data_IF_051779370317
#
_entry.id   IF_051779370317
#
_cell.length_a   1.000
_cell.length_b   1.000
_cell.length_c   1.000
_cell.angle_alpha   90.00
_cell.angle_beta   90.00
_cell.angle_gamma   90.00
#
_symmetry.space_group_name_H-M   'P 1'
#
loop_
_entity.id
_entity.type
_entity.pdbx_description
1 polymer ?
#
# COMPACT_ATOMS: atom_id res chain seq x y z
N UNK A 1 9.99 -11.16 28.71
CA UNK A 1 9.16 -12.38 28.75
C UNK A 1 9.99 -13.20 27.46
N UNK A 2 10.50 -14.20 27.94
CA UNK A 2 11.05 -14.97 26.99
C UNK A 2 9.78 -15.75 26.20
N UNK A 3 10.58 -16.15 24.88
CA UNK A 3 9.96 -16.61 23.39
C UNK A 3 9.84 -18.05 23.61
N UNK A 4 8.47 -18.26 23.63
CA UNK A 4 8.00 -19.70 23.78
C UNK A 4 8.35 -20.50 22.50
N UNK A 5 8.90 -22.53 22.82
CA UNK A 5 8.98 -23.14 21.31
C UNK A 5 7.94 -23.01 20.31
N UNK A 6 6.79 -22.68 20.47
CA UNK A 6 5.99 -22.86 19.65
C UNK A 6 5.20 -21.61 18.69
N UNK A 7 6.02 -20.29 19.20
CA UNK A 7 6.17 -19.22 19.01
C UNK A 7 7.19 -19.09 18.08
N UNK A 8 8.46 -19.82 18.33
CA UNK A 8 9.54 -19.57 17.06
C UNK A 8 8.87 -20.70 15.99
N UNK A 9 8.12 -21.88 16.47
CA UNK A 9 7.51 -23.05 15.19
C UNK A 9 6.68 -22.11 14.64
N UNK A 10 5.70 -21.25 15.03
CA UNK A 10 4.73 -20.39 14.09
C UNK A 10 5.65 -19.28 13.02
N UNK A 11 6.21 -18.58 14.01
CA UNK A 11 6.81 -17.36 13.36
C UNK A 11 8.12 -18.17 11.66
N UNK A 12 8.47 -19.61 11.93
CA UNK A 12 9.38 -19.94 10.98
C UNK A 12 8.32 -20.47 9.78
N UNK A 13 7.25 -21.34 10.76
CA UNK A 13 6.68 -21.44 9.22
C UNK A 13 5.56 -20.33 8.80
N UNK A 14 5.44 -19.48 8.64
CA UNK A 14 5.12 -18.05 8.63
C UNK A 14 6.30 -17.45 7.70
N UNK A 15 7.30 -17.52 7.87
CA UNK A 15 8.13 -17.00 7.15
C UNK A 15 8.47 -18.34 5.74
N UNK A 16 8.00 -19.15 5.65
CA UNK A 16 8.89 -20.22 4.55
C UNK A 16 7.35 -19.86 3.93
N UNK A 17 6.05 -19.98 4.11
CA UNK A 17 4.76 -19.19 3.39
C UNK A 17 5.17 -18.25 2.54
N UNK A 18 5.51 -17.56 3.30
CA UNK A 18 5.66 -16.05 2.83
C UNK A 18 6.78 -15.61 2.02
N UNK A 19 8.04 -16.50 1.45
CA UNK A 19 8.91 -16.46 0.83
C UNK A 19 8.20 -17.76 -0.33
N UNK A 20 7.59 -18.83 -0.40
CA UNK A 20 7.17 -19.41 -1.35
C UNK A 20 5.87 -18.46 -1.76
N UNK A 21 5.34 -17.78 -1.40
CA UNK A 21 4.07 -17.01 -1.96
C UNK A 21 5.02 -15.74 -2.93
N UNK A 22 5.59 -15.07 -2.06
CA UNK A 22 6.47 -14.06 -3.36
C UNK A 22 7.60 -14.93 -4.09
N UNK A 23 8.10 -15.94 -4.11
CA UNK A 23 8.53 -17.13 -5.22
C UNK A 23 7.58 -17.28 -6.66
N UNK A 24 6.10 -17.55 -6.31
CA UNK A 24 5.12 -17.91 -6.70
C UNK A 24 4.64 -16.64 -7.33
N UNK A 25 4.35 -15.35 -6.50
CA UNK A 25 4.15 -14.02 -7.41
C UNK A 25 4.41 -14.08 -8.51
N UNK A 26 6.15 -13.96 -8.22
CA UNK A 26 6.92 -13.68 -9.22
C UNK A 26 6.65 -14.21 -10.66
N UNK A 27 6.71 -16.11 -10.13
CA UNK A 27 6.82 -16.64 -11.33
C UNK A 27 5.36 -16.90 -12.00
N UNK A 28 4.08 -16.96 -11.51
CA UNK A 28 3.08 -17.40 -12.21
C UNK A 28 2.02 -15.91 -12.14
N UNK A 29 2.02 -14.77 -11.02
CA UNK A 29 1.02 -14.31 -11.05
C UNK A 29 0.16 -14.53 -9.80
N UNK A 30 -0.80 -13.69 -8.87
CA UNK A 30 -1.37 -13.87 -7.84
C UNK A 30 -2.44 -14.56 -8.17
N UNK A 31 -3.22 -14.38 -9.73
CA UNK A 31 -4.46 -14.96 -10.04
C UNK A 31 -4.25 -16.48 -10.29
N UNK A 32 -3.31 -16.81 -10.63
CA UNK A 32 -2.96 -18.43 -10.99
C UNK A 32 -2.62 -19.26 -9.91
N UNK A 33 -1.96 -18.82 -9.04
CA UNK A 33 -1.12 -19.40 -8.03
C UNK A 33 -2.67 -19.74 -6.80
N UNK A 34 -2.23 -20.90 -6.20
CA UNK A 34 -2.85 -21.82 -5.41
C UNK A 34 -2.33 -21.80 -3.91
N UNK A 35 -3.57 -22.03 -2.92
CA UNK A 35 -2.69 -22.46 -1.79
C UNK A 35 -2.44 -24.01 -1.86
N UNK A 36 -2.54 -24.98 -2.31
CA UNK A 36 -1.77 -26.01 -2.96
C UNK A 36 -0.17 -25.98 -3.91
N UNK A 37 0.00 -24.87 -4.43
CA UNK A 37 1.26 -24.56 -4.72
C UNK A 37 2.25 -23.75 -3.86
N UNK A 38 1.51 -23.23 -3.34
CA UNK A 38 2.21 -22.61 -2.00
C UNK A 38 2.66 -23.63 -1.27
N UNK A 39 1.88 -24.63 -0.50
CA UNK A 39 1.98 -25.76 0.64
C UNK A 39 2.93 -26.67 -0.35
N UNK A 40 2.97 -26.42 -1.15
CA UNK A 40 3.60 -27.77 -2.05
C UNK A 40 5.62 -26.91 -2.11
N UNK A 41 5.58 -25.43 -2.45
CA UNK A 41 6.90 -24.62 -2.56
C UNK A 41 7.74 -24.81 -1.05
N UNK A 42 6.43 -24.41 -0.21
CA UNK A 42 6.98 -24.10 1.26
C UNK A 42 7.18 -25.53 2.08
N UNK A 43 7.16 -26.60 1.29
CA UNK A 43 7.24 -27.84 1.94
C UNK A 43 6.18 -28.60 3.31
N UNK A 44 5.00 -27.81 3.30
CA UNK A 44 4.47 -27.92 4.27
C UNK A 44 2.99 -28.38 3.44
N UNK A 45 2.59 -29.35 4.57
CA UNK A 45 1.00 -29.99 4.64
C UNK A 45 -0.54 -28.74 4.52
N UNK A 46 -1.20 -29.01 3.86
CA UNK A 46 -2.51 -28.38 3.62
C UNK A 46 -2.85 -27.81 4.95
N UNK A 47 -3.09 -28.83 6.04
CA UNK A 47 -3.68 -28.49 7.11
C UNK A 47 -2.47 -27.66 8.47
N UNK A 48 -1.36 -27.50 7.69
CA UNK A 48 -0.36 -26.82 8.64
C UNK A 48 -0.44 -25.10 7.93
N UNK A 49 -0.94 -24.82 6.74
CA UNK A 49 -0.80 -23.37 6.15
C UNK A 49 -2.50 -23.38 6.89
N UNK A 50 -3.36 -23.92 6.77
CA UNK A 50 -4.67 -23.08 7.53
C UNK A 50 -4.51 -22.91 8.79
N UNK A 51 -3.16 -23.29 9.90
CA UNK A 51 -3.27 -22.77 10.96
C UNK A 51 -2.81 -21.87 11.23
N UNK A 52 -1.90 -20.82 10.02
CA UNK A 52 -1.95 -20.00 9.89
C UNK A 52 -2.25 -18.58 9.06
N UNK A 53 -3.03 -19.44 8.14
CA UNK A 53 -3.50 -18.35 7.42
C UNK A 53 -4.66 -18.86 6.13
N UNK A 54 -5.99 -18.25 6.49
CA UNK A 54 -7.26 -18.44 6.28
C UNK A 54 -7.33 -19.13 4.70
N UNK A 55 -6.89 -18.54 3.26
CA UNK A 55 -6.70 -18.73 2.67
C UNK A 55 -5.35 -17.41 1.41
N UNK A 56 -5.10 -17.84 0.64
CA UNK A 56 -4.10 -16.67 -0.20
C UNK A 56 -4.44 -15.50 -0.37
N UNK A 57 -6.04 -15.12 -0.54
CA UNK A 57 -6.06 -13.68 -0.12
C UNK A 57 -6.03 -12.93 1.35
N UNK A 58 -6.23 -13.64 2.01
CA UNK A 58 -5.81 -13.25 3.87
C UNK A 58 -4.14 -13.21 3.56
N UNK A 59 -3.77 -14.06 3.22
CA UNK A 59 -2.19 -14.12 3.66
C UNK A 59 -1.74 -12.54 2.45
N UNK A 60 -2.02 -12.44 1.16
CA UNK A 60 -1.86 -11.12 0.74
C UNK A 60 -2.37 -9.91 1.22
N UNK A 61 -3.29 -10.27 2.00
CA UNK A 61 -3.79 -8.86 2.74
C UNK A 61 -2.96 -8.50 3.69
N UNK A 62 -2.71 -9.31 4.53
CA UNK A 62 -1.79 -9.60 5.41
C UNK A 62 -0.03 -9.04 5.40
N UNK A 63 0.22 -9.87 4.33
CA UNK A 63 1.85 -8.80 3.27
C UNK A 63 1.48 -7.66 2.88
N UNK A 64 0.09 -7.05 2.73
CA UNK A 64 0.04 -5.83 2.19
C UNK A 64 0.32 -4.81 3.62
N UNK A 65 -0.54 -5.36 4.32
CA UNK A 65 -0.86 -4.60 5.63
C UNK A 65 0.87 -4.38 6.45
N UNK A 66 1.52 -5.66 6.36
CA UNK A 66 3.23 -5.49 7.07
C UNK A 66 3.80 -4.41 6.13
N UNK A 67 3.49 -5.23 4.97
CA UNK A 67 4.60 -3.65 4.07
C UNK A 67 3.67 -2.60 4.12
N UNK A 68 2.82 -1.89 4.38
CA UNK A 68 2.28 -0.50 4.72
C UNK A 68 2.28 -0.29 6.47
N UNK A 69 2.76 -1.18 7.01
CA UNK A 69 3.09 -0.76 8.59
C UNK A 69 4.85 -0.21 8.83
N UNK A 70 5.66 -1.17 7.83
CA UNK A 70 7.01 -1.13 7.71
C UNK A 70 7.26 0.44 7.11
N UNK A 71 6.33 1.06 6.84
CA UNK A 71 6.98 2.19 6.02
C UNK A 71 7.14 3.20 7.12
N UNK A 72 8.38 3.89 7.19
CA UNK A 72 8.59 4.96 8.68
C UNK A 72 7.25 6.13 8.70
N UNK A 73 7.15 6.77 9.90
CA UNK A 73 6.66 7.52 10.39
C UNK A 73 6.60 8.57 9.10
N UNK A 74 5.58 9.69 8.96
CA UNK A 74 5.56 10.45 8.24
C UNK A 74 6.40 11.95 8.80
N UNK A 75 7.79 11.35 9.18
CA UNK A 75 8.25 12.76 9.90
C UNK A 75 8.69 13.63 8.50
N UNK A 76 8.31 14.82 8.09
CA UNK A 76 8.87 16.34 7.69
C UNK A 76 8.09 16.63 6.33
N UNK A 77 7.16 15.98 5.88
CA UNK A 77 6.78 16.52 4.19
C UNK A 77 5.10 16.14 4.35
N UNK A 78 4.13 17.70 5.48
CA UNK A 78 3.47 18.07 4.89
C UNK A 78 2.67 17.53 3.48
N UNK A 79 1.60 16.56 3.42
CA UNK A 79 1.13 17.02 2.01
C UNK A 79 1.86 15.27 1.24
N UNK A 80 2.90 14.93 1.15
CA UNK A 80 3.63 14.15 0.82
C UNK A 80 3.24 12.34 0.59
N UNK A 81 2.23 11.71 0.21
CA UNK A 81 2.46 10.57 -0.01
C UNK A 81 2.30 8.73 0.43
N UNK A 82 1.09 8.53 0.95
CA UNK A 82 0.64 7.55 1.26
C UNK A 82 0.80 6.53 0.00
N UNK A 83 1.59 6.82 -1.27
CA UNK A 83 1.86 5.85 -2.45
C UNK A 83 3.85 5.42 -2.25
N UNK A 84 4.45 6.07 -1.41
CA UNK A 84 5.80 6.40 -1.22
C UNK A 84 6.84 5.11 -1.17
N UNK A 85 6.35 3.90 -0.69
CA UNK A 85 6.78 2.98 -0.46
C UNK A 85 6.38 1.35 -0.70
N UNK A 86 6.63 0.87 -2.03
CA UNK A 86 7.25 -0.47 -1.68
C UNK A 86 8.85 -0.35 -0.96
N UNK A 87 8.92 -1.22 0.02
CA UNK A 87 9.85 -1.35 0.44
C UNK A 87 11.61 -1.55 0.22
N UNK A 88 12.16 -0.65 0.07
CA UNK A 88 13.33 -0.45 -1.20
C UNK A 88 14.40 -2.02 -1.18
N UNK A 89 14.32 -2.95 -0.89
CA UNK A 89 14.69 -4.16 -0.88
C UNK A 89 14.19 -5.68 -0.76
N UNK A 90 12.69 -5.97 -1.06
CA UNK A 90 12.14 -6.65 -0.98
C UNK A 90 11.12 -7.24 -1.74
N UNK A 91 10.93 -8.45 -1.71
CA UNK A 91 9.83 -9.25 -2.00
C UNK A 91 8.11 -8.79 -2.67
N UNK A 92 8.01 -7.65 -1.24
CA UNK A 92 6.57 -6.67 -1.52
C UNK A 92 6.64 -6.12 -2.36
N UNK A 93 7.89 -5.83 -2.98
CA UNK A 93 7.94 -5.04 -4.95
C UNK A 93 6.83 -5.49 -5.62
N UNK A 94 6.44 -7.32 -5.73
CA UNK A 94 6.05 -8.00 -6.63
C UNK A 94 4.73 -7.48 -5.88
N UNK A 95 4.21 -7.12 -4.93
CA UNK A 95 2.75 -6.58 -4.35
C UNK A 95 2.50 -5.36 -5.34
N UNK A 96 3.02 -4.72 -5.86
CA UNK A 96 3.04 -3.56 -6.60
C UNK A 96 3.21 -3.37 -8.26
N UNK A 97 3.33 -4.94 -8.44
CA UNK A 97 3.78 -5.00 -9.92
C UNK A 97 2.61 -6.08 -10.23
N UNK A 98 2.29 -6.85 -9.65
CA UNK A 98 0.88 -7.64 -10.46
C UNK A 98 -0.49 -7.30 -10.51
N UNK A 99 -1.33 -7.60 -11.26
CA UNK A 99 -2.48 -6.50 -11.53
C UNK A 99 -3.06 -6.87 -10.78
N UNK A 100 -3.72 -7.95 -9.93
CA UNK A 100 -4.54 -8.47 -9.37
C UNK A 100 -4.09 -8.42 -7.53
N UNK A 101 -3.03 -8.51 -7.58
CA UNK A 101 -2.01 -7.53 -6.35
C UNK A 101 -2.42 -6.16 -5.78
N UNK A 102 -2.08 -5.34 -7.30
CA UNK A 102 -2.39 -3.96 -7.18
C UNK A 102 -3.52 -3.75 -7.07
N UNK A 103 -4.29 -4.13 -7.40
CA UNK A 103 -5.85 -3.57 -7.45
C UNK A 103 -6.24 -4.02 -5.59
N UNK A 104 -5.86 -4.61 -5.45
CA UNK A 104 -5.79 -4.55 -3.59
C UNK A 104 -5.00 -4.05 -2.65
N UNK A 105 -3.91 -3.70 -2.91
CA UNK A 105 -3.06 -2.82 -2.37
C UNK A 105 -3.56 -1.60 -2.91
N UNK A 106 -3.96 -1.36 -4.15
CA UNK A 106 -4.59 0.47 -3.95
C UNK A 106 -5.63 0.40 -2.83
N UNK A 107 -6.88 -0.71 -3.22
CA UNK A 107 -7.49 -0.13 -2.54
C UNK A 107 -7.49 -0.15 -0.08
N UNK A 108 -6.38 -0.81 -0.13
CA UNK A 108 -5.86 -1.16 1.44
C UNK A 108 -4.89 0.24 1.64
N UNK A 109 -4.15 1.25 0.69
CA UNK A 109 -3.45 2.06 1.08
C UNK A 109 -4.81 3.08 0.55
N UNK A 110 -6.15 3.24 -0.23
CA UNK A 110 -7.03 4.13 0.55
C UNK A 110 -7.83 3.95 1.48
N UNK A 111 -8.06 2.67 1.94
CA UNK A 111 -8.61 2.50 3.47
C UNK A 111 -8.20 2.90 4.50
N UNK A 112 -6.82 2.55 4.90
CA UNK A 112 -5.71 2.71 5.86
C UNK A 112 -5.44 4.24 5.55
N UNK A 113 -5.20 5.25 4.39
CA UNK A 113 -5.09 6.34 4.37
C UNK A 113 -5.65 7.32 4.23
N UNK A 114 -7.37 6.86 3.98
CA UNK A 114 -8.59 7.67 4.62
C UNK A 114 -8.44 8.38 6.06
N UNK A 115 -8.31 7.76 7.14
CA UNK A 115 -8.46 7.92 7.91
C UNK A 115 -7.66 8.84 8.60
N UNK A 116 -6.44 8.91 8.08
CA UNK A 116 -5.24 10.16 8.31
C UNK A 116 -5.17 11.45 7.19
N UNK A 117 -5.25 11.35 6.30
CA UNK A 117 -5.76 12.55 5.45
C UNK A 117 -6.84 12.93 4.55
N UNK A 118 -8.15 12.05 4.47
CA UNK A 118 -9.65 13.06 4.79
C UNK A 118 -9.95 14.50 5.52
N UNK A 119 -9.50 14.00 7.43
CA UNK A 119 -9.43 15.37 7.92
C UNK A 119 -8.60 16.37 8.07
N UNK A 120 -7.54 15.93 7.09
CA UNK A 120 -6.26 17.15 6.82
C UNK A 120 -6.69 18.06 5.32
N UNK A 121 -7.42 17.01 4.93
CA UNK A 121 -7.66 17.61 3.46
C UNK A 121 -9.07 18.66 3.25
N UNK A 122 -9.93 18.36 4.81
CA UNK A 122 -11.17 18.68 5.11
C UNK A 122 -10.90 20.01 6.08
N UNK A 123 -9.38 19.93 6.57
CA UNK A 123 -8.85 21.21 7.46
C UNK A 123 -8.34 22.45 6.38
N UNK A 124 -7.85 21.92 5.15
CA UNK A 124 -6.68 22.32 4.95
C UNK A 124 -7.58 23.30 3.36
N UNK A 125 -8.99 22.48 3.21
CA UNK A 125 -9.65 23.12 2.21
C UNK A 125 -11.51 23.78 2.43
N UNK A 126 -11.82 23.31 3.78
CA UNK A 126 -12.87 23.45 4.57
C UNK A 126 -13.77 22.79 4.02
N UNK A 127 -13.28 21.66 2.59
CA UNK A 127 -14.73 20.76 2.04
C UNK A 127 -15.69 19.46 3.12
N UNK A 128 -16.30 19.24 2.76
CA UNK A 128 -17.05 18.15 2.92
C UNK A 128 -16.25 16.93 3.12
N UNK A 129 -16.68 16.22 4.26
CA UNK A 129 -15.50 14.70 3.75
C UNK A 129 -15.86 13.80 2.48
N UNK A 130 -17.14 13.83 2.16
CA UNK A 130 -17.20 13.59 0.72
C UNK A 130 -16.60 13.76 -0.15
N UNK A 131 -16.50 14.94 -0.30
CA UNK A 131 -15.36 16.14 -1.11
C UNK A 131 -14.31 15.73 -0.80
N UNK A 132 -13.98 15.78 0.45
CA UNK A 132 -12.14 15.64 0.40
C UNK A 132 -11.70 13.83 0.38
N UNK A 133 -12.45 13.22 0.70
CA UNK A 133 -12.62 11.63 0.11
C UNK A 133 -12.33 11.42 -1.54
N UNK A 134 -13.06 12.24 -2.38
CA UNK A 134 -12.81 12.23 -3.72
C UNK A 134 -11.33 12.44 -3.82
N UNK A 135 -11.83 13.98 -3.82
CA UNK A 135 -9.88 14.52 -3.67
C UNK A 135 -9.05 13.56 -3.49
N UNK A 136 -8.73 13.18 -2.31
CA UNK A 136 -7.84 12.02 -1.63
C UNK A 136 -7.71 10.53 -2.62
N UNK A 137 -8.78 9.93 -3.00
CA UNK A 137 -9.00 9.19 -3.97
C UNK A 137 -8.07 9.27 -4.97
N UNK A 138 -8.36 10.60 -5.72
CA UNK A 138 -7.82 11.10 -6.79
C UNK A 138 -6.30 10.82 -6.92
N UNK A 139 -5.80 11.57 -5.77
CA UNK A 139 -4.31 12.20 -5.23
C UNK A 139 -3.77 10.98 -5.49
N UNK A 140 -4.12 9.69 -4.55
CA UNK A 140 -3.87 8.47 -4.27
C UNK A 140 -3.65 7.63 -5.29
N UNK A 141 -4.46 7.50 -6.34
CA UNK A 141 -4.44 6.94 -7.22
C UNK A 141 -3.89 7.54 -8.35
N UNK A 142 -3.60 8.28 -8.61
CA UNK A 142 -2.65 9.27 -9.46
C UNK A 142 -1.20 9.12 -9.31
N UNK A 143 -1.40 8.97 -7.83
CA UNK A 143 0.66 8.56 -7.59
C UNK A 143 0.81 7.45 -7.79
N UNK A 144 -0.30 6.21 -7.27
CA UNK A 144 0.21 4.69 -7.62
C UNK A 144 0.16 4.32 -9.16
N UNK A 145 -0.20 5.46 -10.05
CA UNK A 145 -0.52 4.79 -11.31
C UNK A 145 0.86 5.41 -11.87
N UNK A 146 1.71 6.26 -11.43
CA UNK A 146 2.70 7.27 -11.85
C UNK A 146 3.82 6.57 -11.27
N UNK A 147 4.01 6.08 -10.19
CA UNK A 147 4.85 5.37 -9.37
C UNK A 147 4.73 3.78 -10.21
N UNK A 148 3.92 3.26 -10.58
CA UNK A 148 3.78 2.06 -11.87
C UNK A 148 4.34 2.23 -13.11
N UNK A 149 4.36 2.80 -13.67
CA UNK A 149 4.64 3.61 -15.34
C UNK A 149 6.23 3.63 -14.65
N UNK A 150 6.89 4.89 -13.54
CA UNK A 150 7.97 4.21 -13.28
C UNK A 150 8.62 3.53 -13.02
N UNK A 151 7.59 2.25 -13.07
CA UNK A 151 8.51 0.54 -12.52
C UNK A 151 8.85 0.51 -11.23
N UNK A 152 8.28 1.91 -9.66
CA UNK A 152 8.72 1.26 -8.80
C UNK A 152 9.83 2.01 -8.23
N UNK A 153 11.13 2.02 -9.56
CA UNK A 153 12.26 2.50 -9.01
C UNK A 153 12.84 3.79 -8.06
N UNK A 154 13.60 3.94 -7.31
CA UNK A 154 14.18 4.86 -6.74
C UNK A 154 15.53 5.48 -7.61
N UNK A 155 15.61 6.95 -7.57
CA UNK A 155 16.39 7.52 -8.20
C UNK A 155 16.02 8.82 -8.90
N UNK A 156 16.55 9.76 -9.56
CA UNK A 156 16.46 11.59 -9.59
C UNK A 156 15.33 11.24 -10.71
N UNK A 157 14.57 10.42 -11.40
CA UNK A 157 13.42 10.55 -12.11
C UNK A 157 12.05 10.37 -10.84
N UNK A 158 12.75 9.79 -10.22
CA UNK A 158 11.20 9.32 -9.05
C UNK A 158 11.38 10.34 -8.58
N UNK A 159 12.37 10.94 -8.04
CA UNK A 159 12.46 12.52 -7.07
C UNK A 159 11.95 13.25 -7.78
N UNK A 160 12.18 13.41 -8.80
CA UNK A 160 11.68 14.82 -9.79
C UNK A 160 10.19 14.58 -9.99
N UNK A 161 9.83 13.41 -10.27
CA UNK A 161 8.01 13.23 -10.34
C UNK A 161 7.54 13.50 -9.33
N UNK A 162 8.43 12.79 -8.06
CA UNK A 162 7.14 13.36 -6.95
C UNK A 162 7.16 14.74 -6.26
N UNK A 163 8.22 15.75 -6.95
CA UNK A 163 8.78 16.86 -6.71
C UNK A 163 7.60 17.83 -7.13
N UNK A 164 7.21 17.59 -8.75
CA UNK A 164 5.71 17.82 -9.60
C UNK A 164 4.73 17.48 -9.40
N UNK A 165 4.58 16.14 -8.69
CA UNK A 165 3.21 15.83 -8.31
C UNK A 165 2.69 16.31 -6.97
N UNK A 166 3.83 16.80 -6.36
CA UNK A 166 3.71 17.75 -4.64
C UNK A 166 2.98 18.83 -5.01
N UNK A 167 3.87 19.59 -5.44
CA UNK A 167 3.76 20.62 -6.14
C UNK A 167 2.18 20.98 -6.60
N UNK A 168 1.61 20.10 -8.01
CA UNK A 168 0.49 19.85 -8.48
C UNK A 168 -0.52 19.61 -7.30
N UNK A 169 -0.42 19.09 -6.26
CA UNK A 169 -1.33 18.55 -5.30
C UNK A 169 -1.47 19.34 -4.68
N UNK A 170 -0.60 20.20 -3.79
CA UNK A 170 -0.67 21.64 -3.21
C UNK A 170 -1.36 22.28 -3.67
N UNK A 171 -1.06 22.83 -5.34
CA UNK A 171 -1.27 24.30 -5.73
C UNK A 171 -2.94 23.45 -6.00
N UNK A 172 -3.48 22.60 -6.33
CA UNK A 172 -5.09 22.55 -6.27
C UNK A 172 -5.26 22.33 -5.65
N UNK A 173 -5.27 21.86 -4.32
CA UNK A 173 -5.58 21.84 -3.18
C UNK A 173 -5.88 23.78 -2.62
N UNK A 174 -4.94 24.61 -2.53
CA UNK A 174 -4.85 26.15 -2.38
C UNK A 174 -5.87 26.74 -3.51
N UNK A 175 -5.64 26.02 -4.71
CA UNK A 175 -6.98 26.88 -5.79
C UNK A 175 -8.62 26.41 -4.99
N UNK A 176 -8.95 24.57 -5.03
CA UNK A 176 -9.96 24.42 -4.42
C UNK A 176 -10.30 25.43 -3.27
N UNK A 177 -9.43 25.41 -2.08
CA UNK A 177 -9.90 26.35 -0.95
C UNK A 177 -10.35 27.82 -1.47
N UNK A 178 -9.56 28.71 -2.24
CA UNK A 178 -9.94 29.73 -2.58
C UNK A 178 -11.43 30.30 -3.36
N UNK A 179 -11.51 29.04 -3.85
CA UNK A 179 -12.65 28.98 -4.23
C UNK A 179 -14.42 28.98 -3.62
N UNK A 180 -14.08 28.34 -2.69
CA UNK A 180 -14.81 28.56 -1.79
C UNK A 180 -15.04 30.20 -0.74
N UNK A 181 -14.15 30.82 -0.78
CA UNK A 181 -13.47 32.06 0.00
C UNK A 181 -14.36 32.89 -1.28
N UNK A 182 -14.77 32.49 -2.26
CA UNK A 182 -15.06 33.71 -3.36
C UNK A 182 -16.54 33.15 -3.57
N UNK A 183 -17.17 32.12 -3.26
CA UNK A 183 -18.48 31.73 -3.01
C UNK A 183 -19.34 32.51 -2.02
N UNK A 184 -18.77 33.15 -0.66
CA UNK A 184 -19.27 33.42 0.48
C UNK A 184 -18.61 34.50 0.97
N UNK A 185 -18.83 35.37 0.46
CA UNK A 185 -18.35 36.92 0.45
C UNK A 185 -18.81 37.61 1.85
N UNK A 186 -17.98 37.81 2.73
CA UNK A 186 -18.53 38.64 3.89
C UNK A 186 -19.75 39.39 3.78
#
# INVERSE_FOLDING_TARGET
MGETKIDRRRRYTLSVIQEAFFALLAEVGFAKMTVADICRRAEINRGTFYLHCEDKYALLDALIDEALAAAPPLEGVESATLCQRPPADDDYRLLYSDSDSYARVARRVIERGAEQMVPWVMEKTGLSREDAFLLFVHNVQGNLAVNRLLGWRRGPEFAHAQELLNAYSEGGLLAVSALRDSDNPS
#
